data_IF_008220623988
#
_entry.id   IF_008220623988
#
_cell.length_a   1.000
_cell.length_b   1.000
_cell.length_c   1.000
_cell.angle_alpha   90.00
_cell.angle_beta   90.00
_cell.angle_gamma   90.00
#
_symmetry.space_group_name_H-M   'P 1'
#
loop_
_entity.id
_entity.type
_entity.pdbx_description
1 polymer ?
#
# COMPACT_ATOMS: atom_id res chain seq x y z
N UNK A 1 -26.21 37.10 -17.33
CA UNK A 1 -26.63 35.44 -17.26
C UNK A 1 -25.90 35.07 -16.46
N UNK A 2 -26.03 35.48 -14.85
CA UNK A 2 -24.99 34.58 -13.74
C UNK A 2 -24.99 33.48 -13.53
N UNK A 3 -24.78 32.05 -13.38
CA UNK A 3 -25.24 30.72 -13.64
C UNK A 3 -24.68 30.65 -12.18
N UNK A 4 -26.00 30.57 -11.29
CA UNK A 4 -25.20 30.19 -9.50
C UNK A 4 -25.47 28.73 -9.65
N UNK A 5 -24.16 28.19 -9.22
CA UNK A 5 -24.23 27.00 -8.91
C UNK A 5 -24.16 26.40 -7.85
N UNK A 6 -24.90 26.07 -6.97
CA UNK A 6 -25.18 25.28 -5.67
C UNK A 6 -23.33 24.53 -5.08
N UNK A 7 -22.99 25.16 -3.97
CA UNK A 7 -21.62 24.33 -3.67
C UNK A 7 -21.67 23.00 -3.33
N UNK A 8 -22.83 22.75 -2.86
CA UNK A 8 -23.45 21.37 -2.74
C UNK A 8 -23.01 20.33 -4.01
N UNK A 9 -23.34 20.99 -4.93
CA UNK A 9 -23.77 20.33 -6.01
C UNK A 9 -22.29 20.10 -6.85
N UNK A 10 -21.04 21.00 -6.73
CA UNK A 10 -19.78 20.92 -7.08
C UNK A 10 -19.23 20.12 -6.34
N UNK A 11 -19.51 19.77 -4.96
CA UNK A 11 -18.45 18.90 -3.78
C UNK A 11 -18.92 17.74 -4.49
N UNK A 12 -20.38 17.43 -4.95
CA UNK A 12 -20.92 15.88 -5.25
C UNK A 12 -19.86 15.81 -6.79
N UNK A 13 -19.89 16.88 -7.33
CA UNK A 13 -19.07 16.06 -8.77
C UNK A 13 -17.52 16.25 -8.63
N UNK A 14 -17.04 16.92 -7.73
CA UNK A 14 -15.98 16.46 -7.55
C UNK A 14 -15.58 15.19 -7.00
N UNK A 15 -16.37 14.67 -6.09
CA UNK A 15 -16.21 13.83 -5.58
C UNK A 15 -16.46 11.98 -6.50
N UNK A 16 -17.27 12.22 -7.24
CA UNK A 16 -17.88 11.42 -8.44
C UNK A 16 -16.26 11.42 -9.49
N UNK A 17 -15.74 12.64 -9.96
CA UNK A 17 -14.88 12.73 -10.85
C UNK A 17 -13.70 11.78 -9.77
N UNK A 18 -13.34 12.47 -8.64
CA UNK A 18 -12.02 11.83 -7.70
C UNK A 18 -12.32 10.07 -7.85
N UNK A 19 -13.30 9.82 -7.35
CA UNK A 19 -13.72 8.32 -7.19
C UNK A 19 -13.36 7.60 -8.81
N UNK A 20 -13.83 8.33 -9.46
CA UNK A 20 -13.94 7.65 -11.21
C UNK A 20 -12.57 8.17 -11.73
N UNK A 21 -11.51 8.13 -11.38
CA UNK A 21 -10.21 8.22 -10.97
C UNK A 21 -9.17 7.61 -10.18
N UNK A 22 -10.03 7.18 -9.48
CA UNK A 22 -9.08 6.25 -8.22
C UNK A 22 -8.79 6.38 -7.06
N UNK A 23 -9.29 8.30 -7.01
CA UNK A 23 -8.79 8.19 -5.61
C UNK A 23 -9.95 8.07 -4.55
N UNK A 24 -9.37 7.92 -3.43
CA UNK A 24 -10.04 7.41 -2.41
C UNK A 24 -9.42 8.39 -1.25
N UNK A 25 -10.49 9.08 -0.44
CA UNK A 25 -10.00 9.82 0.58
C UNK A 25 -9.14 9.08 1.70
N UNK A 26 -8.19 9.76 2.30
CA UNK A 26 -7.00 9.45 3.14
C UNK A 26 -7.64 8.38 4.03
N UNK A 27 -8.59 8.46 4.58
CA UNK A 27 -8.76 7.91 5.82
C UNK A 27 -9.12 6.34 5.39
N UNK A 28 -9.86 6.30 4.21
CA UNK A 28 -10.15 4.50 3.57
C UNK A 28 -8.82 3.88 3.03
N UNK A 29 -7.52 4.49 3.90
CA UNK A 29 -6.08 3.69 3.09
C UNK A 29 -5.99 3.16 4.14
N UNK A 30 -5.91 4.14 5.33
CA UNK A 30 -5.73 3.94 6.90
C UNK A 30 -6.52 2.50 7.30
N UNK A 31 -5.32 1.56 7.41
CA UNK A 31 -6.63 0.01 7.79
C UNK A 31 -6.48 -0.98 7.29
N UNK A 32 -6.29 -0.33 5.65
CA UNK A 32 -6.35 -1.85 4.70
C UNK A 32 -5.57 -2.28 4.49
N UNK A 33 -5.39 -4.20 4.70
CA UNK A 33 -4.24 -5.08 4.64
C UNK A 33 -4.52 -5.76 3.56
N UNK A 34 -3.06 -6.12 2.74
CA UNK A 34 -2.61 -6.68 1.84
C UNK A 34 -2.19 -8.40 2.03
N UNK A 35 -2.05 -9.13 1.50
CA UNK A 35 -0.83 -10.12 1.32
C UNK A 35 0.26 -9.94 1.10
N UNK A 36 1.18 -10.81 1.51
CA UNK A 36 1.97 -11.08 0.23
C UNK A 36 2.59 -10.90 -0.87
N UNK A 37 1.78 -11.49 -1.74
CA UNK A 37 1.76 -11.83 -2.90
C UNK A 37 1.21 -10.41 -3.25
N UNK A 38 0.15 -10.13 -2.69
CA UNK A 38 -0.26 -8.68 -3.62
C UNK A 38 0.87 -7.34 -2.58
N UNK A 39 1.42 -7.32 -2.30
CA UNK A 39 2.59 -6.86 -2.03
C UNK A 39 3.74 -6.89 -3.07
N UNK A 40 4.34 -7.77 -3.17
CA UNK A 40 5.23 -7.95 -4.00
C UNK A 40 4.70 -8.06 -5.53
N UNK A 41 3.46 -7.97 -5.65
CA UNK A 41 3.38 -7.64 -7.24
C UNK A 41 3.31 -5.46 -7.71
N UNK A 42 2.73 -5.20 -6.14
CA UNK A 42 2.44 -3.69 -6.35
C UNK A 42 3.97 -3.28 -5.88
N UNK A 43 4.44 -3.62 -4.95
CA UNK A 43 5.79 -2.50 -5.12
C UNK A 43 7.42 -3.43 -4.72
N UNK A 44 7.04 -4.67 -5.66
CA UNK A 44 8.37 -5.35 -5.50
C UNK A 44 8.30 -6.02 -6.93
N UNK A 45 8.52 -5.28 -7.93
CA UNK A 45 8.13 -5.92 -8.79
C UNK A 45 9.57 -5.94 -9.18
N UNK A 46 10.36 -7.15 -10.11
CA UNK A 46 9.26 -8.28 -10.84
C UNK A 46 9.64 -9.49 -9.61
N UNK A 47 9.80 -9.04 -8.25
CA UNK A 47 10.38 -10.34 -7.14
C UNK A 47 9.02 -10.99 -6.54
N UNK A 48 9.17 -11.96 -6.44
CA UNK A 48 8.12 -12.63 -5.46
C UNK A 48 8.18 -13.03 -3.84
N UNK A 49 7.22 -13.35 -3.32
CA UNK A 49 7.27 -13.49 -1.70
C UNK A 49 8.60 -13.77 -1.31
N UNK A 50 9.28 -14.74 -1.81
CA UNK A 50 10.32 -15.19 -1.07
C UNK A 50 11.36 -13.86 -0.82
N UNK A 51 11.93 -13.47 -2.39
CA UNK A 51 12.28 -12.48 -2.17
C UNK A 51 11.88 -11.38 -1.55
N UNK A 52 10.74 -10.78 -0.87
CA UNK A 52 10.22 -9.95 0.10
C UNK A 52 10.80 -10.08 1.08
N UNK A 53 10.67 -11.48 1.66
CA UNK A 53 10.97 -12.05 2.26
C UNK A 53 12.20 -11.84 3.46
N UNK A 54 13.51 -12.57 2.02
CA UNK A 54 14.53 -12.33 1.97
C UNK A 54 15.35 -11.21 2.23
N UNK A 55 14.92 -9.80 1.50
CA UNK A 55 15.37 -8.63 1.39
C UNK A 55 14.44 -7.61 1.97
N UNK A 56 13.54 -7.64 2.48
CA UNK A 56 13.12 -6.43 2.84
C UNK A 56 12.33 -6.99 4.30
N UNK A 57 11.53 -7.99 4.46
CA UNK A 57 10.93 -8.00 5.95
C UNK A 57 11.97 -8.88 6.89
N UNK A 58 12.86 -9.92 6.40
CA UNK A 58 14.00 -10.17 7.71
C UNK A 58 15.10 -8.87 7.98
N UNK A 59 15.49 -8.54 7.00
CA UNK A 59 16.43 -7.41 7.33
C UNK A 59 15.93 -6.40 7.87
N UNK A 60 15.07 -5.58 7.55
CA UNK A 60 14.46 -4.76 8.33
C UNK A 60 13.49 -4.66 9.00
N UNK A 61 12.80 -5.69 9.40
CA UNK A 61 11.96 -6.10 10.55
C UNK A 61 10.74 -4.71 10.85
N UNK A 62 9.82 -4.69 9.49
CA UNK A 62 9.25 -3.46 9.41
C UNK A 62 7.81 -3.81 10.62
N UNK A 63 7.82 -2.33 11.36
CA UNK A 63 6.35 -2.51 11.94
C UNK A 63 5.21 -2.79 10.93
N UNK A 64 4.86 -2.36 10.32
CA UNK A 64 3.94 -2.52 9.69
C UNK A 64 3.70 -4.03 8.76
N UNK A 65 4.36 -5.05 8.87
CA UNK A 65 4.04 -6.07 9.15
C UNK A 65 3.88 -7.33 10.26
N UNK A 66 2.70 -7.83 10.14
CA UNK A 66 2.45 -8.19 11.80
C UNK A 66 2.69 -10.17 11.17
N UNK A 67 3.40 -10.35 12.07
CA UNK A 67 3.38 -12.18 12.17
C UNK A 67 4.59 -12.88 10.99
N UNK A 68 5.83 -11.62 10.75
CA UNK A 68 6.92 -12.01 9.42
C UNK A 68 7.00 -13.50 9.74
N UNK A 69 7.15 -14.17 11.16
CA UNK A 69 7.15 -15.70 10.90
C UNK A 69 6.40 -16.62 11.39
N UNK A 70 5.01 -16.48 10.09
CA UNK A 70 4.02 -17.45 10.21
C UNK A 70 4.54 -19.24 11.00
N UNK A 71 3.89 -18.86 11.81
CA UNK A 71 4.01 -20.70 12.20
C UNK A 71 3.26 -21.50 11.61
N UNK A 72 2.95 -23.13 11.32
CA UNK A 72 1.80 -23.69 11.02
C UNK A 72 0.40 -23.12 10.98
N UNK A 73 0.01 -23.04 10.17
CA UNK A 73 -1.50 -21.95 10.57
C UNK A 73 -1.75 -20.82 10.74
N UNK A 74 -0.51 -19.62 11.09
CA UNK A 74 -0.24 -18.67 10.80
C UNK A 74 -0.83 -18.18 9.94
N UNK A 75 -1.41 -16.48 10.02
CA UNK A 75 -1.63 -15.95 8.97
C UNK A 75 -0.42 -14.36 8.78
N UNK A 76 0.18 -14.08 7.61
CA UNK A 76 1.33 -12.79 8.09
C UNK A 76 0.28 -11.64 7.20
N UNK A 77 0.06 -10.72 7.63
CA UNK A 77 -0.54 -9.33 7.61
C UNK A 77 0.12 -8.30 7.57
N UNK A 78 0.41 -7.68 5.89
CA UNK A 78 0.91 -6.52 5.54
C UNK A 78 -0.04 -4.84 5.77
N UNK A 79 0.14 -3.98 6.36
CA UNK A 79 -0.77 -3.16 6.51
C UNK A 79 -0.30 -2.23 5.49
N UNK A 80 -1.24 -1.63 4.13
CA UNK A 80 -0.96 -1.30 3.07
C UNK A 80 0.15 0.03 3.13
N UNK A 81 -0.66 1.05 3.81
CA UNK A 81 -0.13 2.89 3.75
C UNK A 81 0.99 2.62 4.14
N UNK A 82 1.39 2.36 5.37
CA UNK A 82 2.52 2.83 6.34
C UNK A 82 3.76 1.67 5.64
N UNK A 83 3.16 0.70 4.28
CA UNK A 83 4.29 -0.41 3.98
C UNK A 83 4.33 0.50 2.60
N UNK A 84 3.77 1.17 2.34
CA UNK A 84 3.68 2.16 0.77
C UNK A 84 4.53 3.43 1.22
N UNK A 85 4.78 3.83 2.73
CA UNK A 85 5.37 4.93 2.48
C UNK A 85 7.04 4.40 3.03
N UNK A 86 6.86 3.67 3.64
CA UNK A 86 8.43 2.62 4.12
C UNK A 86 8.85 2.25 2.53
N UNK A 87 8.26 1.58 1.50
CA UNK A 87 9.23 1.31 0.53
C UNK A 87 9.78 2.45 -0.51
N UNK A 88 8.97 3.52 -0.70
CA UNK A 88 9.27 5.02 -0.95
C UNK A 88 10.22 5.80 -0.18
N UNK A 89 10.52 5.29 1.02
CA UNK A 89 11.80 6.34 2.08
C UNK A 89 12.85 5.03 2.00
N UNK A 90 12.66 3.55 1.97
CA UNK A 90 13.72 2.44 1.99
C UNK A 90 14.40 2.52 0.65
N UNK A 91 13.51 2.75 -0.62
CA UNK A 91 13.81 2.38 -1.83
C UNK A 91 15.40 2.17 -2.36
N UNK A 92 16.38 2.95 -2.12
CA UNK A 92 17.22 3.13 -2.11
C UNK A 92 18.07 2.01 -0.99
N UNK A 93 18.06 1.91 -0.19
CA UNK A 93 18.59 1.17 0.95
C UNK A 93 18.41 -0.72 0.58
N UNK A 94 17.58 -1.16 0.17
CA UNK A 94 17.02 -2.36 -0.53
C UNK A 94 17.92 -3.05 -1.25
N UNK A 95 18.57 -3.58 -1.54
CA UNK A 95 19.64 -4.59 -2.76
C UNK A 95 18.14 -5.26 -3.97
N UNK A 96 17.70 -4.52 -4.75
CA UNK A 96 17.29 -4.98 -5.91
C UNK A 96 17.55 -6.34 -6.97
N UNK A 97 19.20 -5.86 -6.98
CA UNK A 97 19.41 -7.16 -7.80
C UNK A 97 19.85 -8.67 -6.92
N UNK A 98 19.76 -8.52 -5.70
CA UNK A 98 19.47 -10.05 -4.49
C UNK A 98 19.10 -10.99 -5.45
N UNK A 99 19.78 -12.07 -6.15
CA UNK A 99 19.46 -13.28 -6.23
C UNK A 99 18.92 -14.78 -5.28
#
# INVERSE_FOLDING_TARGET
MQITIEESSLEQLIDQIMSKRGYVPENQIVGKTISIDEFAKKYAKPHGKAWVKRNILYPFKPDWCSNIHPGRGGKMTIFEYPAAIWMNEHRKEIDWDAK
#
